data_IF_635020259391
#
_entry.id   IF_635020259391
#
_cell.length_a   1.000
_cell.length_b   1.000
_cell.length_c   1.000
_cell.angle_alpha   90.00
_cell.angle_beta   90.00
_cell.angle_gamma   90.00
#
_symmetry.space_group_name_H-M   'P 1'
#
loop_
_entity.id
_entity.type
_entity.pdbx_description
1 polymer ?
#
# COMPACT_ATOMS: atom_id res chain seq x y z
N UNK A 1 -15.75 9.54 4.50
CA UNK A 1 -15.09 8.42 4.03
C UNK A 1 -14.71 7.58 5.06
N UNK A 2 -14.92 6.79 4.75
CA UNK A 2 -14.57 5.58 6.15
C UNK A 2 -13.70 4.92 6.16
N UNK A 3 -13.10 5.05 7.03
CA UNK A 3 -11.48 4.57 6.97
C UNK A 3 -11.40 2.96 8.05
N UNK A 4 -10.67 2.08 7.84
CA UNK A 4 -11.02 0.98 7.72
C UNK A 4 -9.46 0.56 8.36
N UNK A 5 -9.31 0.29 10.10
CA UNK A 5 -8.00 0.56 10.58
C UNK A 5 -7.99 -0.92 11.14
N UNK A 6 -7.20 -2.05 10.53
CA UNK A 6 -7.15 -3.27 11.36
C UNK A 6 -6.47 -3.39 12.77
N UNK A 7 -6.81 -3.61 13.45
CA UNK A 7 -6.58 -3.84 15.32
C UNK A 7 -5.62 -5.30 15.82
N UNK A 8 -6.00 -5.93 14.78
CA UNK A 8 -5.49 -7.34 14.82
C UNK A 8 -5.84 -8.26 13.77
N UNK A 9 -4.87 -9.42 13.35
CA UNK A 9 -5.60 -10.43 13.00
C UNK A 9 -5.16 -11.95 13.61
N UNK A 10 -5.91 -12.64 12.83
CA UNK A 10 -5.60 -14.23 13.55
C UNK A 10 -4.38 -14.65 13.44
N UNK A 11 -3.85 -15.52 13.79
CA UNK A 11 -2.42 -16.36 13.22
C UNK A 11 -3.24 -17.37 12.09
N UNK A 12 -4.38 -17.85 12.06
CA UNK A 12 -5.14 -18.70 11.51
C UNK A 12 -5.13 -17.55 9.79
N UNK A 13 -5.58 -16.39 9.72
CA UNK A 13 -5.92 -15.58 8.99
C UNK A 13 -4.03 -15.28 8.18
N UNK A 14 -3.37 -15.25 9.07
CA UNK A 14 -2.11 -14.85 7.95
C UNK A 14 -0.90 -15.90 7.85
N UNK A 15 -1.50 -17.34 7.94
CA UNK A 15 -0.95 -18.40 7.66
C UNK A 15 -2.01 -18.58 6.16
N UNK A 16 -3.43 -18.49 6.45
CA UNK A 16 -4.26 -18.77 5.04
C UNK A 16 -3.85 -17.37 3.66
N UNK A 17 -3.66 -16.84 4.23
CA UNK A 17 -3.16 -15.51 3.32
C UNK A 17 -2.07 -15.67 2.85
N UNK A 18 -0.61 -16.36 3.64
CA UNK A 18 0.77 -15.79 3.46
C UNK A 18 1.42 -17.12 3.47
N UNK A 19 1.14 -18.07 3.51
CA UNK A 19 1.44 -19.34 3.30
C UNK A 19 2.02 -20.03 2.21
N UNK A 20 1.99 -19.51 0.96
CA UNK A 20 2.69 -19.96 -0.21
C UNK A 20 3.66 -19.25 -0.32
N UNK A 21 3.46 -17.30 -0.35
CA UNK A 21 4.53 -16.60 -0.43
C UNK A 21 5.41 -16.64 0.53
N UNK A 22 5.70 -16.70 2.04
CA UNK A 22 6.53 -17.75 3.19
C UNK A 22 6.60 -18.97 2.84
N UNK A 23 6.29 -19.56 2.55
CA UNK A 23 6.78 -20.90 2.45
C UNK A 23 6.63 -22.13 3.98
N UNK A 24 5.27 -21.52 4.05
CA UNK A 24 5.21 -21.79 5.70
C UNK A 24 4.52 -23.33 5.35
N UNK A 25 5.11 -24.20 6.64
CA UNK A 25 3.99 -25.58 6.65
C UNK A 25 4.08 -25.77 8.51
N UNK A 26 2.70 -26.03 8.77
CA UNK A 26 2.54 -26.49 10.19
C UNK A 26 3.11 -27.69 10.17
N UNK A 27 3.91 -27.34 11.72
CA UNK A 27 4.82 -28.47 12.08
C UNK A 27 3.87 -29.11 13.86
N UNK A 28 3.52 -30.21 13.82
CA UNK A 28 2.68 -30.70 14.95
C UNK A 28 1.27 -30.39 14.32
N UNK A 29 -0.12 -30.14 15.05
CA UNK A 29 -0.84 -30.24 15.01
C UNK A 29 -1.49 -28.83 15.32
N UNK A 30 -3.04 -28.39 14.37
CA UNK A 30 -3.52 -27.07 14.32
C UNK A 30 -4.11 -26.86 15.95
N UNK A 31 -2.94 -26.28 16.47
CA UNK A 31 -3.87 -25.21 17.94
C UNK A 31 -3.42 -23.64 18.05
N UNK A 32 -4.45 -23.33 18.34
CA UNK A 32 -4.04 -21.56 19.06
C UNK A 32 -4.11 -20.74 17.35
N UNK A 33 -4.52 -20.88 16.67
CA UNK A 33 -4.99 -20.65 15.29
C UNK A 33 -5.65 -18.92 15.55
N UNK A 34 -6.57 -19.26 16.59
CA UNK A 34 -7.53 -17.89 16.93
C UNK A 34 -6.54 -17.09 17.72
N UNK A 35 -5.33 -16.85 18.00
CA UNK A 35 -4.83 -16.34 18.93
C UNK A 35 -4.20 -14.94 17.96
N UNK A 36 -4.57 -13.63 18.25
CA UNK A 36 -4.44 -12.46 17.65
C UNK A 36 -2.47 -12.01 17.33
N UNK A 37 -2.14 -11.72 16.45
CA UNK A 37 -1.28 -10.82 16.11
C UNK A 37 -1.76 -9.28 15.51
N UNK A 38 -1.21 -7.95 16.70
CA UNK A 38 -1.03 -7.31 17.09
C UNK A 38 -0.37 -6.48 16.54
N UNK A 39 0.88 -6.43 16.27
CA UNK A 39 2.05 -5.86 15.54
C UNK A 39 2.37 -6.29 14.68
N UNK A 40 2.34 -5.41 13.36
CA UNK A 40 2.68 -5.67 11.88
C UNK A 40 4.14 -5.78 11.69
N UNK A 41 4.86 -6.22 12.46
CA UNK A 41 6.37 -6.68 12.47
C UNK A 41 6.53 -8.08 13.44
N UNK A 42 7.35 -8.76 12.11
CA UNK A 42 8.20 -10.24 12.90
C UNK A 42 9.11 -9.49 14.03
N UNK A 43 9.63 -10.84 15.13
CA UNK A 43 10.87 -10.89 15.67
C UNK A 43 11.83 -11.30 15.49
N UNK A 44 12.78 -11.42 16.29
CA UNK A 44 13.19 -12.37 16.72
C UNK A 44 13.68 -12.64 18.57
N UNK A 45 13.33 -13.66 18.73
CA UNK A 45 13.26 -13.36 20.16
C UNK A 45 14.74 -13.84 20.65
N UNK A 46 15.96 -13.33 20.59
CA UNK A 46 17.30 -13.87 20.76
C UNK A 46 17.49 -13.43 22.55
N UNK A 47 17.29 -12.25 22.72
CA UNK A 47 17.39 -11.83 24.18
C UNK A 47 16.30 -12.86 25.30
N UNK A 48 15.29 -12.74 24.51
CA UNK A 48 13.97 -13.45 25.18
C UNK A 48 14.52 -14.98 25.38
N UNK A 49 15.21 -15.93 24.80
CA UNK A 49 15.11 -16.91 25.24
C UNK A 49 16.64 -16.93 25.93
N UNK A 50 17.34 -15.73 26.09
CA UNK A 50 18.03 -15.71 27.24
C UNK A 50 17.36 -15.49 28.76
N UNK A 51 16.33 -14.94 28.45
CA UNK A 51 15.46 -14.78 30.03
C UNK A 51 15.16 -13.22 29.87
N UNK A 52 15.97 -12.78 29.38
CA UNK A 52 16.05 -11.04 29.26
C UNK A 52 14.15 -10.61 28.83
N UNK A 53 13.50 -10.32 29.74
CA UNK A 53 11.78 -10.02 28.98
C UNK A 53 11.44 -8.64 28.61
N UNK A 54 12.23 -7.98 29.55
CA UNK A 54 11.57 -6.46 29.65
C UNK A 54 11.33 -5.39 28.72
N UNK A 55 11.64 -5.94 27.24
CA UNK A 55 11.18 -5.22 26.17
C UNK A 55 10.93 -6.21 25.11
N UNK A 56 10.39 -7.23 25.47
CA UNK A 56 10.25 -8.58 24.68
C UNK A 56 8.84 -8.12 23.75
N UNK A 57 8.75 -8.53 22.43
CA UNK A 57 7.99 -7.98 21.40
C UNK A 57 6.66 -9.43 21.99
N UNK A 58 5.89 -9.51 22.62
CA UNK A 58 5.43 -10.72 22.63
C UNK A 58 4.17 -10.63 21.60
N UNK A 59 3.43 -9.89 20.97
CA UNK A 59 2.64 -9.47 20.08
C UNK A 59 2.84 -9.60 18.85
N UNK A 60 4.18 -9.95 18.43
CA UNK A 60 4.93 -10.41 17.17
C UNK A 60 4.97 -11.44 16.58
N UNK A 61 4.88 -11.99 15.58
CA UNK A 61 5.05 -13.42 14.97
C UNK A 61 6.46 -13.34 15.26
N UNK A 62 6.94 -14.92 15.98
CA UNK A 62 8.71 -14.59 16.27
C UNK A 62 9.11 -15.99 15.42
N UNK A 63 10.11 -15.59 15.22
CA UNK A 63 10.93 -16.48 13.86
C UNK A 63 12.41 -16.47 14.53
N UNK A 64 13.09 -17.62 14.73
CA UNK A 64 13.96 -18.16 15.24
C UNK A 64 14.71 -18.38 13.56
N UNK A 65 16.08 -17.92 13.36
CA UNK A 65 16.87 -18.60 12.84
C UNK A 65 17.84 -19.21 13.22
N UNK A 66 19.37 -19.23 12.72
CA UNK A 66 20.61 -20.00 12.82
C UNK A 66 21.06 -19.75 14.41
N UNK A 67 21.37 -18.38 14.78
CA UNK A 67 21.52 -17.92 16.22
C UNK A 67 21.09 -18.24 17.37
N UNK A 68 19.40 -18.13 17.02
CA UNK A 68 18.29 -18.50 18.04
C UNK A 68 18.54 -20.28 18.59
N UNK A 69 18.80 -20.89 17.44
CA UNK A 69 18.97 -22.63 17.28
C UNK A 69 19.87 -22.80 17.79
N UNK A 70 21.17 -21.74 17.26
CA UNK A 70 22.51 -22.52 17.98
C UNK A 70 22.53 -22.07 19.05
N UNK A 71 21.90 -20.89 19.33
CA UNK A 71 22.05 -20.28 21.37
C UNK A 71 21.21 -22.10 22.01
N UNK A 72 20.15 -22.17 21.96
CA UNK A 72 19.39 -23.78 21.91
C UNK A 72 20.22 -24.57 22.01
N UNK A 73 20.78 -25.06 21.24
CA UNK A 73 21.57 -26.34 21.46
C UNK A 73 22.68 -26.20 22.04
N UNK A 74 23.59 -24.82 22.07
CA UNK A 74 24.65 -25.02 23.24
C UNK A 74 24.09 -24.98 24.61
N UNK A 75 22.86 -25.13 25.35
CA UNK A 75 22.43 -25.40 26.38
C UNK A 75 22.08 -26.71 26.62
N UNK A 76 21.67 -26.97 28.47
CA UNK A 76 21.83 -28.43 28.83
C UNK A 76 20.25 -28.88 28.57
N UNK A 77 19.72 -30.04 28.55
CA UNK A 77 18.28 -29.94 28.03
C UNK A 77 17.30 -29.68 29.10
N UNK A 78 17.73 -29.56 30.32
CA UNK A 78 16.96 -28.97 31.61
C UNK A 78 16.99 -27.12 31.31
N UNK A 79 17.79 -26.67 31.39
CA UNK A 79 18.23 -25.27 30.74
C UNK A 79 17.56 -24.57 29.71
N UNK A 80 17.51 -25.17 28.51
CA UNK A 80 17.00 -25.45 27.03
C UNK A 80 15.57 -25.13 27.47
N UNK A 81 14.72 -26.41 28.25
CA UNK A 81 13.23 -26.32 28.52
C UNK A 81 13.02 -25.00 29.37
N UNK A 82 13.79 -25.07 30.37
CA UNK A 82 13.39 -24.18 31.56
C UNK A 82 13.10 -22.31 30.17
N UNK A 83 14.13 -22.43 29.59
CA UNK A 83 14.28 -21.09 28.80
C UNK A 83 13.02 -20.88 27.84
N UNK A 84 12.94 -22.05 27.16
CA UNK A 84 11.70 -22.40 26.30
C UNK A 84 10.36 -21.81 26.80
N UNK A 85 10.15 -22.83 28.01
CA UNK A 85 8.85 -22.78 28.53
C UNK A 85 8.31 -21.21 29.28
N UNK A 86 9.73 -20.25 29.95
CA UNK A 86 9.42 -19.19 29.84
C UNK A 86 9.55 -17.63 28.82
N UNK A 87 9.50 -18.57 27.91
CA UNK A 87 9.25 -18.04 26.34
C UNK A 87 7.88 -18.06 26.08
N UNK A 88 7.80 -19.50 25.95
CA UNK A 88 5.88 -19.80 26.01
C UNK A 88 4.95 -19.17 26.91
N UNK A 89 5.55 -18.76 28.11
CA UNK A 89 4.46 -18.13 29.22
C UNK A 89 4.55 -16.94 28.69
N UNK A 90 5.10 -16.30 27.96
CA UNK A 90 4.73 -14.84 27.38
C UNK A 90 3.46 -15.06 26.47
N UNK A 91 3.23 -15.95 25.72
CA UNK A 91 2.24 -16.38 25.22
C UNK A 91 2.60 -15.17 24.17
N UNK A 92 3.44 -15.73 22.81
CA UNK A 92 3.82 -15.30 21.29
C UNK A 92 2.45 -15.72 20.72
N UNK A 93 2.46 -15.14 19.54
CA UNK A 93 0.72 -15.38 18.83
C UNK A 93 1.19 -16.95 17.87
N UNK A 94 3.08 -17.25 17.16
CA UNK A 94 2.71 -18.35 16.96
C UNK A 94 4.84 -18.10 16.60
N UNK A 95 5.23 -19.23 16.70
CA UNK A 95 6.52 -19.35 16.48
C UNK A 95 6.88 -20.13 14.74
N UNK A 96 7.66 -19.49 14.36
CA UNK A 96 8.52 -19.82 13.27
C UNK A 96 9.89 -20.45 12.96
N UNK A 97 10.15 -20.96 12.53
CA UNK A 97 11.53 -22.01 12.74
C UNK A 97 12.00 -21.15 10.55
N UNK A 98 12.84 -20.64 10.68
CA UNK A 98 13.50 -20.83 9.57
C UNK A 98 14.76 -21.41 8.83
N UNK A 99 14.85 -21.47 7.62
CA UNK A 99 16.32 -22.50 6.64
C UNK A 99 15.94 -24.51 7.17
N UNK A 100 14.40 -24.64 6.99
CA UNK A 100 14.31 -26.05 7.06
C UNK A 100 14.59 -26.91 8.37
N UNK A 101 15.32 -25.89 9.08
CA UNK A 101 15.80 -26.65 10.85
C UNK A 101 14.13 -27.07 11.21
N UNK A 102 14.65 -28.36 11.81
CA UNK A 102 13.89 -29.60 12.50
C UNK A 102 13.31 -28.51 13.78
N UNK A 103 12.17 -28.48 14.52
CA UNK A 103 12.18 -28.44 16.03
C UNK A 103 12.48 -29.55 16.77
N UNK A 104 13.59 -29.54 17.67
CA UNK A 104 12.98 -30.20 18.78
C UNK A 104 12.19 -30.64 19.16
N UNK A 105 12.26 -32.45 19.60
CA UNK A 105 10.48 -33.16 20.31
C UNK A 105 9.92 -32.08 21.56
N UNK A 106 11.05 -32.04 22.27
CA UNK A 106 10.44 -31.35 23.70
C UNK A 106 9.86 -29.91 23.42
N UNK A 107 10.47 -28.79 22.36
CA UNK A 107 9.74 -27.74 21.96
C UNK A 107 8.68 -27.90 21.65
N UNK A 108 8.03 -28.54 20.86
CA UNK A 108 6.99 -29.14 20.04
C UNK A 108 5.95 -29.42 21.65
N UNK A 109 6.19 -30.05 22.29
CA UNK A 109 5.59 -30.35 23.62
C UNK A 109 4.99 -29.58 24.31
N UNK A 110 6.26 -28.64 24.52
CA UNK A 110 5.74 -27.43 25.04
C UNK A 110 5.30 -26.14 24.57
N UNK A 111 5.03 -26.25 23.20
CA UNK A 111 4.52 -25.61 22.16
C UNK A 111 3.48 -26.11 22.75
N UNK A 112 2.96 -26.99 22.89
CA UNK A 112 1.37 -27.55 22.62
C UNK A 112 0.68 -27.49 23.62
N UNK A 113 1.48 -27.56 24.94
CA UNK A 113 1.06 -27.43 26.07
C UNK A 113 0.80 -26.08 26.08
N UNK A 114 1.47 -24.92 25.67
CA UNK A 114 1.08 -23.84 25.77
C UNK A 114 0.31 -23.01 24.45
N UNK A 115 -0.69 -23.68 23.66
CA UNK A 115 -1.31 -23.58 22.48
C UNK A 115 -0.48 -22.34 21.51
N UNK A 116 0.47 -22.30 21.84
CA UNK A 116 1.39 -21.69 20.54
C UNK A 116 1.79 -22.55 19.11
N UNK A 117 1.18 -22.28 18.12
CA UNK A 117 1.21 -22.70 16.58
C UNK A 117 2.69 -22.49 16.21
N UNK A 118 3.00 -23.61 15.93
CA UNK A 118 4.57 -23.70 15.21
C UNK A 118 5.05 -24.03 13.69
N UNK A 119 5.33 -23.03 13.02
CA UNK A 119 5.77 -23.18 11.34
C UNK A 119 7.19 -23.29 11.17
N UNK A 120 7.32 -24.16 10.19
CA UNK A 120 8.64 -24.39 9.38
C UNK A 120 8.20 -23.70 8.28
N UNK A 121 10.00 -23.15 7.90
CA UNK A 121 10.31 -22.28 6.47
C UNK A 121 11.12 -22.73 5.99
N UNK A 122 11.31 -22.85 4.87
CA UNK A 122 12.79 -23.49 3.66
C UNK A 122 14.14 -22.20 3.62
N UNK A 123 12.89 -20.79 4.03
CA UNK A 123 13.46 -19.74 3.86
C UNK A 123 14.98 -19.11 4.01
N UNK A 124 15.65 -18.57 3.90
CA UNK A 124 16.42 -17.55 4.91
C UNK A 124 16.29 -16.66 5.39
N UNK A 125 16.46 -16.33 7.02
CA UNK A 125 16.15 -15.93 7.66
C UNK A 125 15.84 -14.54 7.06
N UNK A 126 16.29 -14.21 7.09
CA UNK A 126 16.75 -12.44 6.40
C UNK A 126 15.43 -11.99 5.40
N UNK A 127 15.61 -13.10 4.49
CA UNK A 127 14.79 -13.24 3.36
C UNK A 127 12.96 -13.20 3.76
N UNK A 128 12.95 -13.89 4.37
CA UNK A 128 11.87 -14.64 5.77
C UNK A 128 10.92 -13.23 6.50
N UNK A 129 11.90 -12.56 7.27
CA UNK A 129 11.61 -11.16 7.99
C UNK A 129 11.16 -10.10 7.03
N UNK A 130 12.15 -9.75 5.71
CA UNK A 130 11.82 -8.99 5.36
C UNK A 130 10.06 -9.06 3.93
N UNK A 131 9.57 -10.19 3.91
CA UNK A 131 8.65 -10.90 3.12
C UNK A 131 7.78 -10.94 4.25
N UNK A 132 7.69 -11.18 5.40
CA UNK A 132 6.69 -11.28 6.58
C UNK A 132 6.29 -10.18 7.23
N UNK A 133 7.38 -9.13 7.06
CA UNK A 133 7.09 -7.73 7.32
C UNK A 133 6.25 -6.73 6.53
N UNK A 134 6.51 -7.13 4.92
CA UNK A 134 5.51 -6.78 4.00
C UNK A 134 4.14 -7.22 4.21
N UNK A 135 3.89 -8.67 4.13
CA UNK A 135 2.71 -9.09 4.77
C UNK A 135 1.88 -8.41 5.62
N UNK A 136 2.68 -8.39 6.78
CA UNK A 136 1.96 -8.36 7.78
C UNK A 136 1.33 -6.71 7.67
N UNK A 137 2.39 -5.70 7.29
CA UNK A 137 2.40 -4.26 6.81
C UNK A 137 0.88 -4.15 6.31
N UNK A 138 1.24 -5.01 5.05
CA UNK A 138 -0.20 -4.77 3.88
C UNK A 138 -1.19 -5.55 5.03
N UNK A 139 -1.50 -6.33 5.69
CA UNK A 139 -2.33 -7.27 6.58
C UNK A 139 -3.24 -5.85 7.33
N UNK A 140 -2.34 -5.08 7.98
CA UNK A 140 -2.48 -3.98 8.88
C UNK A 140 -2.63 -2.67 8.58
N UNK A 141 -2.16 -2.45 7.11
CA UNK A 141 -2.75 -1.14 5.98
C UNK A 141 -3.79 -0.40 6.51
N UNK A 142 -4.14 1.02 6.47
CA UNK A 142 -4.74 1.99 6.81
C UNK A 142 -5.95 1.59 5.36
N UNK A 143 -7.10 1.24 5.16
CA UNK A 143 -7.67 1.11 3.76
C UNK A 143 -9.14 2.27 3.96
N UNK A 144 -9.45 2.78 3.06
CA UNK A 144 -10.68 3.04 2.82
C UNK A 144 -10.84 3.79 1.03
N UNK A 145 -12.28 3.42 0.77
CA UNK A 145 -12.68 3.29 -0.64
C UNK A 145 -13.13 4.88 -1.00
N UNK A 146 -12.68 5.26 -2.21
CA UNK A 146 -13.15 6.43 -2.49
C UNK A 146 -14.27 6.69 -4.01
N UNK A 147 -15.03 7.38 -4.55
CA UNK A 147 -15.76 7.25 -5.80
C UNK A 147 -15.15 8.10 -6.62
N UNK A 148 -14.98 7.53 -7.86
CA UNK A 148 -13.76 8.03 -9.18
C UNK A 148 -13.66 7.05 -9.88
N UNK A 149 -12.35 7.88 -10.75
CA UNK A 149 -12.09 6.38 -11.62
C UNK A 149 -10.29 7.16 -11.94
N UNK A 150 -9.65 5.62 -11.49
CA UNK A 150 -8.35 5.56 -11.49
C UNK A 150 -7.74 5.33 -12.55
N UNK A 151 -6.45 5.92 -13.20
CA UNK A 151 -5.53 5.41 -14.34
C UNK A 151 -4.39 5.88 -14.13
N UNK A 152 -3.38 5.09 -14.50
CA UNK A 152 -2.51 5.23 -15.25
C UNK A 152 -2.04 5.65 -16.46
N UNK A 153 -1.39 7.32 -16.37
CA UNK A 153 -1.02 7.65 -17.32
C UNK A 153 0.73 7.90 -17.58
N UNK A 154 1.15 7.41 -18.21
CA UNK A 154 3.05 7.31 -18.24
C UNK A 154 3.46 6.80 -16.91
N UNK A 155 3.09 5.98 -15.72
CA UNK A 155 3.56 5.67 -14.83
C UNK A 155 3.37 6.91 -13.61
N UNK A 156 1.99 7.84 -13.93
CA UNK A 156 1.66 8.69 -13.05
C UNK A 156 0.21 8.02 -12.67
N UNK A 157 0.05 7.57 -10.99
CA UNK A 157 -1.77 7.60 -11.19
C UNK A 157 -2.59 8.40 -10.70
N UNK A 158 -3.31 8.94 -11.53
CA UNK A 158 -4.11 9.58 -11.47
C UNK A 158 -5.90 9.24 -10.95
N UNK A 159 -6.33 9.68 -9.86
CA UNK A 159 -7.73 9.81 -9.34
C UNK A 159 -8.59 11.22 -10.39
N UNK A 160 -9.21 10.30 -10.73
CA UNK A 160 -10.06 11.05 -11.41
C UNK A 160 -11.73 11.49 -10.36
N UNK A 161 -11.96 12.56 -9.58
CA UNK A 161 -12.70 12.97 -8.99
C UNK A 161 -13.89 14.03 -9.78
N UNK A 162 -14.99 13.94 -9.02
CA UNK A 162 -15.87 15.01 -9.70
C UNK A 162 -17.56 14.28 -9.22
N UNK A 163 -18.75 15.35 -9.51
CA UNK A 163 -20.23 15.35 -9.26
C UNK A 163 -20.59 13.78 -10.28
N UNK A 164 -21.67 13.19 -10.05
CA UNK A 164 -21.98 11.93 -10.92
C UNK A 164 -22.53 12.78 -12.30
N UNK A 165 -21.96 12.65 -13.06
CA UNK A 165 -22.16 12.48 -14.41
C UNK A 165 -21.11 13.90 -15.28
N UNK A 166 -20.05 14.01 -14.19
CA UNK A 166 -19.19 15.20 -14.52
C UNK A 166 -18.19 14.76 -15.77
N UNK A 167 -18.50 13.58 -16.09
CA UNK A 167 -17.62 13.29 -17.58
C UNK A 167 -16.22 12.39 -16.98
N UNK A 168 -16.42 12.24 -15.55
CA UNK A 168 -14.98 11.23 -15.30
C UNK A 168 -14.88 9.70 -16.08
N UNK A 169 -15.60 8.69 -16.52
CA UNK A 169 -15.29 7.31 -17.25
C UNK A 169 -15.23 7.82 -18.25
N UNK A 170 -15.87 8.72 -19.47
CA UNK A 170 -15.64 9.59 -20.53
C UNK A 170 -14.09 9.99 -20.72
N UNK A 171 -14.22 11.01 -19.58
CA UNK A 171 -12.25 11.56 -19.58
C UNK A 171 -11.45 9.73 -19.50
N UNK A 172 -11.99 9.28 -19.09
CA UNK A 172 -11.04 8.12 -18.71
C UNK A 172 -10.59 7.07 -20.07
N UNK A 173 -11.69 7.24 -20.51
CA UNK A 173 -11.84 6.52 -22.17
C UNK A 173 -10.83 6.87 -22.85
N UNK A 174 -10.93 8.35 -23.05
CA UNK A 174 -10.10 9.44 -23.53
C UNK A 174 -8.87 9.25 -23.36
N UNK A 175 -7.94 8.78 -22.38
CA UNK A 175 -7.21 8.80 -21.19
C UNK A 175 -6.49 7.51 -21.93
N UNK A 176 -7.53 6.37 -22.39
CA UNK A 176 -6.87 5.12 -22.83
C UNK A 176 -6.49 5.36 -23.97
N UNK A 177 -7.74 6.25 -24.81
CA UNK A 177 -6.87 5.97 -26.56
C UNK A 177 -5.55 6.60 -26.20
N UNK A 178 -5.38 7.81 -25.47
CA UNK A 178 -3.72 8.29 -25.54
C UNK A 178 -2.91 7.29 -24.90
N UNK A 179 -2.84 6.12 -24.12
CA UNK A 179 -2.38 4.98 -23.89
C UNK A 179 -2.27 5.56 -22.29
N UNK A 180 -3.31 5.71 -21.95
CA UNK A 180 -3.37 5.36 -20.36
C UNK A 180 -3.65 3.81 -20.03
N UNK A 181 -3.99 2.82 -18.76
CA UNK A 181 -4.40 2.00 -18.11
C UNK A 181 -5.57 2.16 -17.39
N UNK A 182 -6.90 1.90 -16.94
CA UNK A 182 -7.49 1.96 -16.29
C UNK A 182 -7.22 0.70 -15.32
N UNK A 183 -7.21 1.76 -13.83
CA UNK A 183 -7.01 0.52 -12.68
C UNK A 183 -8.25 0.58 -11.69
N UNK A 184 -8.93 1.28 -11.81
CA UNK A 184 -10.44 1.10 -11.55
C UNK A 184 -11.58 2.61 -12.27
N UNK A 185 -13.02 1.89 -11.77
CA UNK A 185 -14.16 2.83 -11.70
C UNK A 185 -14.73 2.80 -10.98
N UNK A 186 -15.97 3.41 -11.36
CA UNK A 186 -16.44 3.97 -9.77
C UNK A 186 -16.37 3.62 -8.31
N UNK A 187 -15.46 2.71 -8.06
CA UNK A 187 -14.96 2.06 -7.11
C UNK A 187 -13.56 1.74 -6.85
N UNK A 188 -12.86 3.17 -5.99
CA UNK A 188 -11.43 2.93 -5.76
C UNK A 188 -11.06 2.34 -4.28
N UNK A 189 -10.76 1.20 -4.17
CA UNK A 189 -9.59 1.22 -3.31
C UNK A 189 -8.66 1.80 -2.93
N UNK A 190 -8.36 2.44 -1.86
CA UNK A 190 -6.76 3.10 -1.47
C UNK A 190 -6.44 2.41 0.05
N UNK A 191 -5.22 2.10 0.09
CA UNK A 191 -4.71 0.87 1.33
C UNK A 191 -3.06 2.11 1.39
N UNK A 192 -2.82 2.53 2.50
CA UNK A 192 -1.36 3.19 2.49
C UNK A 192 -0.39 1.86 3.14
N UNK A 193 0.47 1.95 2.08
CA UNK A 193 1.62 1.09 2.25
C UNK A 193 2.71 1.90 2.44
N UNK A 194 3.95 1.65 3.42
CA UNK A 194 5.41 2.32 3.08
C UNK A 194 5.42 3.59 3.05
N UNK A 195 4.17 4.52 3.24
CA UNK A 195 4.04 6.13 3.37
C UNK A 195 3.83 6.25 2.17
N UNK A 196 2.99 5.43 0.88
CA UNK A 196 2.59 5.95 -0.39
C UNK A 196 0.88 5.03 -0.54
N UNK A 197 -0.04 5.85 -0.82
CA UNK A 197 -1.12 5.17 -1.32
C UNK A 197 -1.24 4.56 -2.75
N UNK A 198 -1.55 3.09 -2.50
CA UNK A 198 -1.91 2.56 -3.45
C UNK A 198 -3.17 2.37 -3.72
N UNK A 199 -3.81 2.27 -5.08
CA UNK A 199 -5.29 2.37 -5.40
C UNK A 199 -4.84 0.96 -6.34
N UNK A 200 -6.44 0.36 -6.31
CA UNK A 200 -7.04 -0.56 -7.01
C UNK A 200 -8.18 -0.78 -7.07
N UNK A 201 -8.70 -1.62 -7.76
CA UNK A 201 -10.17 -2.12 -7.64
C UNK A 201 -10.34 -3.29 -7.13
N UNK A 202 -12.06 -3.20 -6.69
CA UNK A 202 -12.42 -4.50 -6.78
C UNK A 202 -12.28 -5.68 -7.03
N UNK A 203 -12.23 -6.92 -7.36
CA UNK A 203 -12.03 -7.96 -8.12
C UNK A 203 -13.23 -8.20 -9.30
N UNK A 204 -14.69 -7.54 -8.50
CA UNK A 204 -15.35 -7.92 -9.87
C UNK A 204 -15.66 -7.32 -10.78
N UNK A 205 -15.17 -5.77 -10.37
CA UNK A 205 -15.31 -4.50 -11.45
C UNK A 205 -13.58 -4.24 -12.13
N UNK A 206 -13.12 -5.29 -12.10
CA UNK A 206 -11.63 -5.22 -12.51
C UNK A 206 -11.69 -5.14 -13.77
N UNK A 207 -11.13 -4.04 -14.56
CA UNK A 207 -11.11 -3.78 -16.14
C UNK A 207 -12.07 -3.27 -16.79
N UNK A 208 -13.64 -2.97 -15.65
CA UNK A 208 -14.59 -2.71 -16.37
C UNK A 208 -14.84 -1.13 -16.14
N UNK A 209 -15.28 -0.98 -17.37
CA UNK A 209 -16.14 0.77 -16.90
C UNK A 209 -17.49 1.03 -17.74
N UNK A 210 -18.41 1.75 -16.64
CA UNK A 210 -19.64 2.13 -17.21
C UNK A 210 -19.69 3.22 -17.90
N UNK A 211 -20.56 3.21 -19.07
CA UNK A 211 -20.59 4.55 -20.04
C UNK A 211 -21.89 4.48 -20.24
N UNK A 212 -22.22 5.74 -20.02
CA UNK A 212 -24.11 5.91 -20.12
C UNK A 212 -24.20 5.82 -21.94
N UNK A 213 -25.42 5.17 -21.76
CA UNK A 213 -25.83 5.19 -23.43
C UNK A 213 -24.87 4.29 -24.30
N UNK A 214 -23.89 3.86 -23.67
CA UNK A 214 -23.80 2.24 -23.79
C UNK A 214 -23.77 0.71 -23.43
N UNK A 215 -23.41 1.45 -21.48
CA UNK A 215 -23.32 0.09 -20.50
C UNK A 215 -21.81 -0.02 -20.32
N UNK A 216 -21.86 -1.44 -20.03
CA UNK A 216 -20.41 -1.79 -19.41
C UNK A 216 -19.56 -2.49 -20.24
N UNK A 217 -18.54 -2.20 -20.30
CA UNK A 217 -17.84 -2.13 -21.32
C UNK A 217 -16.32 -3.28 -20.43
N UNK A 218 -16.00 -3.70 -21.59
CA UNK A 218 -14.17 -4.35 -21.12
C UNK A 218 -13.09 -3.93 -21.61
N UNK A 219 -12.69 -3.07 -20.67
CA UNK A 219 -11.24 -2.46 -21.44
C UNK A 219 -10.02 -3.06 -21.92
N UNK A 220 -9.76 -4.35 -21.48
CA UNK A 220 -9.10 -5.26 -21.88
C UNK A 220 -9.31 -5.76 -23.46
N UNK A 221 -10.95 -6.19 -23.74
CA UNK A 221 -11.52 -6.33 -24.83
C UNK A 221 -10.53 -5.76 -26.33
N UNK A 222 -11.36 -3.97 -25.30
CA UNK A 222 -11.13 -3.12 -26.40
C UNK A 222 -9.74 -2.44 -26.77
N UNK A 223 -9.20 -2.14 -25.87
CA UNK A 223 -7.69 -1.55 -25.93
C UNK A 223 -6.50 -2.69 -25.82
N UNK A 224 -6.80 -3.92 -25.30
CA UNK A 224 -5.59 -4.74 -25.24
C UNK A 224 -5.21 -5.00 -23.60
N UNK A 225 -4.41 -5.49 -23.22
CA UNK A 225 -3.92 -6.27 -21.74
C UNK A 225 -2.73 -4.66 -20.88
N UNK A 226 -2.51 -4.10 -22.15
CA UNK A 226 -1.51 -3.00 -21.61
C UNK A 226 -2.43 -1.80 -20.65
N UNK A 227 -3.72 -1.78 -21.44
CA UNK A 227 -4.58 -0.69 -20.96
C UNK A 227 -5.46 -1.31 -19.77
N UNK A 228 -4.75 -1.89 -18.74
CA UNK A 228 -5.23 -2.44 -17.29
C UNK A 228 -3.98 -2.42 -16.68
N UNK A 229 -4.58 -2.15 -15.19
CA UNK A 229 -3.36 -2.13 -14.00
C UNK A 229 -3.69 -2.81 -12.64
N UNK A 230 -3.45 -3.71 -12.17
CA UNK A 230 -4.17 -4.40 -11.27
C UNK A 230 -4.38 -3.40 -9.73
N UNK A 231 -3.01 -2.42 -9.83
CA UNK A 231 -3.15 -1.76 -9.03
C UNK A 231 -2.29 -0.77 -8.99
N UNK A 232 -1.85 1.02 -8.46
CA UNK A 232 -1.20 1.96 -8.56
C UNK A 232 -1.12 2.67 -7.71
N UNK A 233 -0.04 3.13 -7.71
CA UNK A 233 0.10 4.57 -6.64
C UNK A 233 -0.54 5.54 -7.40
N UNK A 234 -1.43 5.84 -5.94
CA UNK A 234 -1.95 7.26 -5.95
C UNK A 234 -0.70 8.85 -6.28
N UNK A 235 -0.87 9.37 -7.54
CA UNK A 235 0.32 10.34 -7.24
C UNK A 235 -0.44 11.64 -7.86
N UNK A 236 -1.61 11.82 -7.91
CA UNK A 236 -2.48 12.78 -8.52
C UNK A 236 -4.14 12.78 -8.71
N UNK A 237 -4.75 13.47 -8.25
CA UNK A 237 -5.48 13.57 -7.71
C UNK A 237 -6.32 15.01 -8.98
N UNK A 238 -7.62 14.80 -9.80
CA UNK A 238 -7.75 15.22 -10.99
C UNK A 238 -9.54 15.76 -10.24
N UNK A 239 -9.89 16.91 -9.73
CA UNK A 239 -11.22 17.31 -9.62
C UNK A 239 -11.69 17.35 -10.77
N UNK A 240 -13.01 17.51 -11.20
CA UNK A 240 -13.62 17.68 -12.72
C UNK A 240 -14.84 18.35 -11.98
N UNK A 241 -14.88 19.44 -12.41
CA UNK A 241 -15.46 20.52 -12.15
C UNK A 241 -16.60 21.02 -13.23
N UNK A 242 -18.41 21.27 -12.93
CA UNK A 242 -18.94 21.95 -13.70
C UNK A 242 -18.58 23.24 -14.49
N UNK A 243 -19.09 23.96 -15.19
CA UNK A 243 -18.28 24.95 -15.67
C UNK A 243 -18.77 25.88 -15.29
N UNK A 244 -20.32 25.82 -14.30
CA UNK A 244 -21.21 27.01 -13.64
C UNK A 244 -19.88 27.08 -12.28
N UNK A 245 -19.39 26.38 -12.15
CA UNK A 245 -17.97 26.49 -10.74
C UNK A 245 -16.75 27.00 -11.11
N UNK A 246 -16.67 27.61 -12.57
CA UNK A 246 -15.16 28.43 -13.24
C UNK A 246 -15.11 29.79 -12.36
N UNK A 247 -15.87 30.22 -11.62
CA UNK A 247 -15.04 31.55 -10.76
C UNK A 247 -14.45 31.09 -9.38
N UNK A 248 -14.32 30.20 -9.21
CA UNK A 248 -13.31 29.13 -8.02
C UNK A 248 -12.33 28.42 -8.57
N UNK A 249 -12.00 28.37 -9.89
CA UNK A 249 -10.77 27.70 -10.54
C UNK A 249 -9.50 28.90 -10.79
N UNK A 250 -7.86 27.95 -10.03
CA UNK A 250 -7.24 29.04 -9.91
C UNK A 250 -6.84 29.14 -11.61
N UNK A 251 -6.42 30.13 -12.19
CA UNK A 251 -6.23 30.49 -13.82
C UNK A 251 -4.92 30.55 -13.62
N UNK A 252 -4.15 30.71 -12.72
CA UNK A 252 -2.70 31.10 -12.48
C UNK A 252 -1.70 29.69 -12.46
N UNK A 253 -2.55 28.75 -11.64
CA UNK A 253 -1.81 27.47 -11.17
C UNK A 253 -1.35 27.76 -9.88
N UNK A 254 -1.37 28.85 -9.44
CA UNK A 254 -0.04 29.70 -8.35
C UNK A 254 -0.33 28.63 -6.89
N UNK A 255 -1.60 28.58 -6.88
CA UNK A 255 -2.11 27.83 -5.35
C UNK A 255 -2.17 26.32 -6.03
N UNK A 256 -1.10 25.79 -4.90
CA UNK A 256 -0.94 24.36 -4.81
C UNK A 256 -2.24 23.52 -3.81
N UNK A 257 -3.14 23.37 -4.21
CA UNK A 257 -4.02 22.18 -3.37
C UNK A 257 -3.65 21.41 -3.53
N UNK A 258 -3.75 20.58 -2.11
CA UNK A 258 -3.60 19.14 -1.80
C UNK A 258 -4.89 18.77 -1.41
N UNK A 259 -5.26 17.19 -1.64
CA UNK A 259 -6.27 16.59 -0.96
C UNK A 259 -5.78 15.78 0.07
N UNK A 260 -6.20 15.87 1.25
CA UNK A 260 -6.13 14.66 2.05
C UNK A 260 -7.02 12.98 1.71
N UNK A 261 -5.97 12.12 1.93
CA UNK A 261 -6.58 10.92 1.75
C UNK A 261 -5.91 9.84 2.95
N UNK A 262 -6.52 9.61 3.83
CA UNK A 262 -6.09 8.55 4.52
C UNK A 262 -4.87 9.80 5.61
N UNK A 263 -3.81 9.68 5.96
CA UNK A 263 -2.65 10.56 6.64
C UNK A 263 -1.82 11.15 5.53
N UNK A 264 -2.11 11.24 4.47
CA UNK A 264 -1.41 11.98 3.46
C UNK A 264 -2.15 12.71 2.27
N UNK A 265 -1.33 13.39 2.12
CA UNK A 265 -1.71 14.86 1.52
C UNK A 265 -1.40 14.65 -0.07
N UNK A 266 -2.18 14.31 -1.13
CA UNK A 266 -2.14 14.28 -2.40
C UNK A 266 -2.18 15.34 -3.19
N UNK A 267 -1.45 15.65 -3.92
CA UNK A 267 -1.75 17.04 -4.98
C UNK A 267 -3.02 17.16 -5.88
N UNK A 268 -3.73 17.94 -6.25
CA UNK A 268 -5.02 17.61 -6.14
C UNK A 268 -5.31 19.04 -7.41
N UNK A 269 -5.59 18.78 -8.58
CA UNK A 269 -5.83 19.95 -9.60
C UNK A 269 -7.48 20.12 -10.11
N UNK A 270 -7.88 20.82 -10.37
CA UNK A 270 -9.50 21.24 -10.54
C UNK A 270 -9.45 21.98 -11.84
N UNK A 271 -10.33 20.51 -12.85
CA UNK A 271 -10.38 20.96 -13.97
C UNK A 271 -11.86 21.21 -14.36
N UNK A 272 -12.52 22.52 -15.04
CA UNK A 272 -13.33 22.68 -15.73
C UNK A 272 -13.68 21.80 -16.83
N UNK A 273 -14.70 21.09 -16.72
CA UNK A 273 -15.82 20.33 -18.06
C UNK A 273 -16.73 21.32 -18.51
N UNK A 274 -16.46 21.50 -19.91
CA UNK A 274 -17.35 22.00 -21.00
C UNK A 274 -17.37 21.51 -22.27
N UNK A 275 -18.40 21.74 -22.92
CA UNK A 275 -18.57 21.22 -24.10
C UNK A 275 -17.55 21.62 -25.18
N UNK A 276 -16.91 21.14 -26.10
CA UNK A 276 -16.04 21.23 -26.58
C UNK A 276 -14.23 21.24 -26.39
N UNK A 277 -14.32 20.83 -24.82
CA UNK A 277 -13.04 20.90 -24.69
C UNK A 277 -12.78 19.24 -24.20
N UNK A 278 -11.56 19.05 -24.89
CA UNK A 278 -10.72 17.76 -24.51
C UNK A 278 -10.36 17.64 -23.07
N UNK A 279 -11.21 16.88 -22.23
CA UNK A 279 -10.63 16.96 -20.62
C UNK A 279 -9.34 15.87 -20.33
N UNK A 280 -9.74 15.12 -21.27
CA UNK A 280 -8.36 13.97 -21.33
C UNK A 280 -7.22 14.61 -21.47
N UNK A 281 -7.14 15.76 -22.47
CA UNK A 281 -5.97 16.20 -22.37
C UNK A 281 -5.47 17.36 -21.64
N UNK A 282 -6.41 18.02 -20.76
CA UNK A 282 -6.19 18.43 -19.85
C UNK A 282 -5.52 17.67 -18.53
N UNK A 283 -5.96 16.62 -18.59
CA UNK A 283 -5.51 15.75 -17.51
C UNK A 283 -4.61 14.90 -17.63
N UNK A 284 -3.93 14.55 -18.70
CA UNK A 284 -2.43 14.20 -19.46
C UNK A 284 -1.78 15.26 -19.28
N UNK A 285 -1.79 16.83 -19.63
CA UNK A 285 -0.90 18.02 -19.41
C UNK A 285 -0.99 18.49 -17.82
N UNK A 286 -2.01 17.98 -17.14
CA UNK A 286 -1.63 18.02 -15.71
C UNK A 286 -0.69 16.99 -14.70
N UNK A 287 -0.30 15.69 -15.47
CA UNK A 287 0.22 14.52 -15.31
C UNK A 287 1.36 14.91 -15.86
N UNK A 288 1.69 15.41 -17.23
CA UNK A 288 3.13 15.95 -17.09
C UNK A 288 3.80 16.88 -16.62
N UNK A 289 3.23 17.82 -15.85
CA UNK A 289 3.68 18.92 -15.24
C UNK A 289 3.58 18.74 -13.75
N UNK A 290 3.25 17.46 -13.25
CA UNK A 290 3.24 16.62 -11.86
C UNK A 290 4.93 16.42 -12.37
N UNK A 291 5.34 15.00 -13.03
CA UNK A 291 5.98 15.16 -13.26
C UNK A 291 8.15 15.71 -14.02
N UNK A 292 7.17 16.81 -14.57
CA UNK A 292 7.94 18.02 -14.48
C UNK A 292 8.81 18.92 -13.07
N UNK A 293 7.84 18.26 -12.24
CA UNK A 293 7.81 19.47 -10.64
C UNK A 293 8.99 18.22 -9.99
N UNK A 294 8.41 16.83 -10.13
CA UNK A 294 9.10 15.71 -9.45
C UNK A 294 10.36 15.87 -9.97
N UNK A 295 10.75 16.13 -11.10
CA UNK A 295 12.25 16.41 -11.79
C UNK A 295 12.78 18.03 -10.98
N UNK A 296 12.21 18.72 -10.99
CA UNK A 296 12.72 20.13 -10.13
C UNK A 296 12.16 21.35 -10.70
N UNK A 297 11.35 20.81 -12.18
CA UNK A 297 11.08 22.05 -12.75
C UNK A 297 9.49 22.38 -13.12
N UNK A 298 9.56 23.84 -12.17
CA UNK A 298 8.36 24.79 -11.68
C UNK A 298 8.19 25.50 -12.89
N UNK A 299 7.32 25.23 -13.62
CA UNK A 299 6.94 26.36 -14.77
C UNK A 299 6.03 27.60 -14.59
N UNK A 300 5.00 27.51 -13.65
CA UNK A 300 4.55 28.57 -13.02
C UNK A 300 5.63 29.70 -12.59
N UNK A 301 6.37 28.94 -11.77
CA UNK A 301 7.48 29.70 -10.84
C UNK A 301 8.38 30.54 -11.98
N UNK A 302 9.07 29.54 -13.07
CA UNK A 302 9.95 30.08 -13.93
C UNK A 302 9.66 31.07 -14.56
N UNK A 303 8.34 31.06 -15.00
CA UNK A 303 7.50 32.11 -15.87
C UNK A 303 7.20 32.97 -15.05
N UNK A 304 6.61 33.54 -13.76
CA UNK A 304 6.57 34.37 -12.48
C UNK A 304 7.82 34.94 -12.73
N UNK A 305 9.23 34.34 -12.29
CA UNK A 305 10.54 34.91 -12.32
C UNK A 305 10.54 35.61 -13.58
N UNK A 306 10.19 34.91 -14.75
CA UNK A 306 10.52 35.94 -15.79
C UNK A 306 9.28 37.14 -15.68
N UNK A 307 8.47 36.73 -16.05
CA UNK A 307 7.67 37.97 -15.57
C UNK A 307 8.11 39.20 -14.59
N UNK A 308 8.63 39.26 -13.65
CA UNK A 308 9.04 39.69 -12.74
C UNK A 308 10.62 40.61 -12.89
N UNK A 309 11.62 39.77 -13.88
CA UNK A 309 12.27 40.39 -14.68
C UNK A 309 12.01 41.02 -15.69
N UNK A 310 10.89 40.93 -16.25
CA UNK A 310 10.78 41.98 -17.02
C UNK A 310 9.60 43.32 -16.95
N UNK A 311 9.26 43.39 -15.45
CA UNK A 311 8.28 43.95 -14.77
C UNK A 311 9.51 45.04 -14.24
N UNK A 312 10.04 44.41 -13.92
CA UNK A 312 12.01 45.28 -12.90
C UNK A 312 13.11 45.52 -13.79
N UNK A 313 12.88 46.11 -15.32
CA UNK A 313 13.98 46.59 -15.55
C UNK A 313 15.20 47.18 -14.94
N UNK A 314 15.06 47.81 -13.90
CA UNK A 314 15.95 48.51 -13.50
C UNK A 314 16.75 48.66 -11.95
N UNK A 315 16.82 47.25 -11.86
CA UNK A 315 17.70 46.86 -10.57
C UNK A 315 19.20 46.00 -11.19
N UNK A 316 19.72 46.24 -12.94
CA UNK A 316 20.35 45.90 -13.21
C UNK A 316 21.75 46.75 -13.42
N UNK A 317 21.03 48.45 -13.60
CA UNK A 317 21.70 49.72 -13.60
C UNK A 317 21.30 50.17 -12.47
N UNK A 318 22.11 49.87 -10.78
CA UNK A 318 22.83 50.38 -10.06
C UNK A 318 24.26 49.84 -9.69
N UNK A 319 25.42 51.05 -9.82
CA UNK A 319 26.49 50.30 -9.75
C UNK A 319 27.25 50.01 -8.32
#
# INVERSE_FOLDING_TARGET
>A
MKTKIVQSITVGEFYSRHKDELELSLVGEEYGFDEPIREPAPNRPGLALAGFFTYFAKKRVQVLGNSELSYLRKLDDRTRAKRFEAFCKQRPPCLILARSHPFPPELIDLAKEHQIPLFGSPMVTMKFLNLATRCLESDFASTTTMHGVMVDYRGIGILLMGKSGAGKSETAIGMLEKGAALVADDMVHIQSLGGELIASSPELSRGYIEMRGIGIINVANLYGLSAIRPQKRLDLIITLKSQADLNEVDRLGIRRKTYPILDLKIPNVEIPVAPGRDTARLVSVAALDLQLRKLGYDMADEFNQRLLAKMNPDLKDRP
#
